data_IF_309743953721
#
_entry.id   IF_309743953721
#
_cell.length_a   1.000
_cell.length_b   1.000
_cell.length_c   1.000
_cell.angle_alpha   90.00
_cell.angle_beta   90.00
_cell.angle_gamma   90.00
#
_symmetry.space_group_name_H-M   'P 1'
#
loop_
_entity.id
_entity.type
_entity.pdbx_description
1 polymer ?
#
# COMPACT_ATOMS: atom_id res chain seq x y z
N UNK A 1 -19.80 7.60 8.75
CA UNK A 1 -19.46 6.35 8.11
C UNK A 1 -18.46 6.51 6.61
N UNK A 2 -18.32 7.41 5.66
CA UNK A 2 -17.18 7.83 5.21
C UNK A 2 -16.02 8.02 5.22
N UNK A 3 -15.87 9.56 6.62
CA UNK A 3 -14.97 9.49 7.36
C UNK A 3 -14.14 8.65 7.48
N UNK A 4 -14.92 7.39 8.75
CA UNK A 4 -14.02 6.70 9.13
C UNK A 4 -13.56 5.71 8.23
N UNK A 5 -14.32 5.10 7.25
CA UNK A 5 -13.98 4.67 5.93
C UNK A 5 -12.63 5.34 5.01
N UNK A 6 -12.59 6.31 5.31
CA UNK A 6 -11.17 6.91 4.32
C UNK A 6 -10.04 6.91 5.55
N UNK A 7 -10.52 6.98 6.85
CA UNK A 7 -9.12 6.45 7.87
C UNK A 7 -9.09 5.42 7.84
N UNK A 8 -9.73 4.29 7.65
CA UNK A 8 -9.47 2.75 7.53
C UNK A 8 -8.65 2.32 6.03
N UNK A 9 -9.54 3.60 5.24
CA UNK A 9 -8.21 3.05 4.04
C UNK A 9 -6.68 3.19 3.99
N UNK A 10 -6.63 4.61 4.92
CA UNK A 10 -5.17 5.35 5.06
C UNK A 10 -4.09 4.80 5.51
N UNK A 11 -4.97 4.01 6.99
CA UNK A 11 -3.96 3.08 8.06
C UNK A 11 -4.07 1.51 7.38
N UNK A 12 -5.12 1.06 6.84
CA UNK A 12 -4.29 0.33 5.32
C UNK A 12 -3.08 0.12 4.16
N UNK A 13 -3.16 1.51 3.87
CA UNK A 13 -1.86 1.52 3.30
C UNK A 13 -0.60 2.08 4.05
N UNK A 14 -0.72 2.61 4.97
CA UNK A 14 0.69 2.52 6.28
C UNK A 14 1.12 1.20 6.18
N UNK A 15 0.06 0.12 6.65
CA UNK A 15 0.52 -1.04 7.01
C UNK A 15 1.06 -2.04 5.93
N UNK A 16 0.99 -1.75 4.61
CA UNK A 16 0.71 -2.39 3.27
C UNK A 16 2.46 -1.44 3.27
N UNK A 17 2.64 0.06 3.10
CA UNK A 17 3.66 0.64 2.97
C UNK A 17 5.07 -0.27 3.76
N UNK A 18 4.59 0.09 5.26
CA UNK A 18 5.52 -0.82 6.43
C UNK A 18 5.74 -2.03 5.93
N UNK A 19 4.62 -3.24 5.69
CA UNK A 19 5.35 -4.69 4.92
C UNK A 19 5.99 -4.69 3.86
N UNK A 20 6.25 -3.59 2.95
CA UNK A 20 7.06 -3.15 1.73
C UNK A 20 8.66 -3.24 2.43
N UNK A 21 8.25 -2.00 2.86
CA UNK A 21 9.26 -1.18 3.75
C UNK A 21 10.59 -2.32 4.22
N UNK A 22 10.05 -3.44 5.09
CA UNK A 22 10.24 -5.05 5.81
C UNK A 22 10.49 -5.55 4.40
N UNK A 23 10.11 -5.99 3.54
CA UNK A 23 10.21 -6.71 2.83
C UNK A 23 11.61 -6.58 1.64
N UNK A 24 11.37 -5.21 1.29
CA UNK A 24 12.89 -4.85 0.91
C UNK A 24 13.87 -4.63 1.47
N UNK A 25 14.16 -4.21 2.86
CA UNK A 25 15.13 -3.99 3.69
C UNK A 25 15.70 -5.89 4.14
N UNK A 26 14.92 -6.79 4.22
CA UNK A 26 15.27 -8.06 4.36
C UNK A 26 16.03 -8.76 2.73
N UNK A 27 15.61 -8.25 1.68
CA UNK A 27 15.99 -8.87 0.28
C UNK A 27 17.18 -7.70 -0.05
N UNK A 28 17.59 -6.49 0.87
CA UNK A 28 18.54 -5.85 1.06
C UNK A 28 19.83 -6.01 0.62
N UNK A 29 20.33 -7.42 1.08
CA UNK A 29 21.55 -8.32 1.51
C UNK A 29 21.72 -9.52 1.08
N UNK A 30 20.46 -10.15 0.21
CA UNK A 30 20.80 -11.45 -0.56
C UNK A 30 20.98 -11.47 -1.79
N UNK A 31 22.16 -11.64 -2.10
CA UNK A 31 22.53 -12.51 -3.87
C UNK A 31 21.93 -13.48 -3.98
N UNK A 32 20.76 -13.42 -4.40
CA UNK A 32 20.32 -14.92 -5.00
C UNK A 32 18.57 -15.27 -4.43
N UNK A 33 17.79 -14.52 -4.17
CA UNK A 33 16.85 -14.88 -3.78
C UNK A 33 15.14 -14.23 -5.07
N UNK A 34 14.97 -15.80 -5.41
CA UNK A 34 13.92 -15.23 -6.13
C UNK A 34 12.79 -14.32 -6.06
N UNK A 35 12.38 -13.81 -6.71
CA UNK A 35 11.85 -12.61 -6.32
C UNK A 35 9.96 -13.48 -6.59
N UNK A 36 9.12 -13.62 -5.53
CA UNK A 36 8.34 -14.63 -4.50
C UNK A 36 6.98 -13.51 -5.41
N UNK A 37 6.97 -12.51 -6.13
CA UNK A 37 6.07 -11.64 -6.35
C UNK A 37 5.30 -10.65 -4.98
N UNK A 38 5.60 -11.07 -4.14
CA UNK A 38 5.02 -10.08 -2.74
C UNK A 38 5.62 -8.63 -2.85
N UNK A 39 7.13 -8.12 -3.21
CA UNK A 39 6.49 -6.94 -3.59
C UNK A 39 5.90 -6.42 -4.34
N UNK A 40 5.62 -6.78 -5.74
CA UNK A 40 4.58 -6.98 -7.15
C UNK A 40 2.95 -7.16 -6.53
N UNK A 41 2.81 -7.71 -5.68
CA UNK A 41 1.49 -7.60 -4.50
C UNK A 41 1.29 -6.44 -4.37
N UNK A 42 2.16 -6.41 -3.08
CA UNK A 42 2.20 -4.94 -1.97
C UNK A 42 2.26 -3.71 -2.96
N UNK A 43 3.03 -3.49 -4.01
CA UNK A 43 3.04 -2.42 -4.43
C UNK A 43 1.83 -2.42 -5.39
N UNK A 44 0.74 -3.04 -5.98
CA UNK A 44 -0.26 -3.40 -6.59
C UNK A 44 -1.37 -3.03 -5.79
N UNK A 45 -1.36 -3.50 -4.21
CA UNK A 45 -2.52 -3.27 -3.51
C UNK A 45 -2.44 -1.73 -2.89
N UNK A 46 -1.27 -1.11 -3.00
CA UNK A 46 -0.74 0.42 -2.49
C UNK A 46 -1.72 1.16 -3.26
N UNK A 47 -0.93 0.67 -4.34
CA UNK A 47 -1.76 1.75 -5.71
C UNK A 47 -3.33 1.61 -5.60
N UNK A 48 -4.01 0.62 -5.76
CA UNK A 48 -5.56 0.25 -5.89
C UNK A 48 -5.96 1.10 -4.79
N UNK A 49 -5.92 0.70 -3.40
CA UNK A 49 -5.89 1.63 -1.75
C UNK A 49 -6.01 3.05 -2.21
N UNK A 50 -4.71 3.75 -2.77
CA UNK A 50 -3.97 5.14 -3.07
C UNK A 50 -5.42 5.76 -4.22
N UNK A 51 -5.45 5.01 -5.60
CA UNK A 51 -6.37 5.74 -6.02
C UNK A 51 -8.00 5.48 -5.91
N UNK A 52 -8.94 4.55 -4.49
CA UNK A 52 -9.46 5.13 -4.07
C UNK A 52 -9.63 5.69 -2.70
N UNK A 53 -8.11 6.25 -2.28
CA UNK A 53 -8.82 7.53 -1.83
C UNK A 53 -8.65 8.83 -2.21
N UNK A 54 -8.11 8.47 -3.44
CA UNK A 54 -7.42 10.06 -4.36
C UNK A 54 -9.60 10.01 -4.60
N UNK A 55 -10.04 8.99 -5.06
CA UNK A 55 -11.46 9.05 -5.49
C UNK A 55 -12.25 9.83 -4.67
N UNK A 56 -12.29 9.43 -3.04
CA UNK A 56 -13.27 9.58 -2.00
C UNK A 56 -12.55 10.83 -1.64
N UNK A 57 -11.64 11.26 -1.81
CA UNK A 57 -11.19 13.16 -1.38
C UNK A 57 -11.27 14.23 -2.53
N UNK A 58 -11.29 13.58 -4.04
CA UNK A 58 -11.69 14.50 -5.08
C UNK A 58 -13.83 14.42 -4.95
N UNK A 59 -14.23 13.56 -4.72
CA UNK A 59 -15.49 13.48 -4.20
C UNK A 59 -16.27 14.26 -3.04
N UNK A 60 -14.79 15.01 -2.39
CA UNK A 60 -15.52 15.99 -0.96
C UNK A 60 -15.05 17.23 -1.16
N UNK A 61 -13.90 17.46 -2.78
CA UNK A 61 -13.38 18.84 -2.95
C UNK A 61 -14.65 19.63 -3.95
N UNK A 62 -15.81 18.32 -4.01
CA UNK A 62 -16.99 18.94 -5.07
C UNK A 62 -18.40 19.33 -3.87
#
# INVERSE_FOLDING_TARGET
MRNSYLKHLRTQREQLEAKLELHIARYCFGEGEVDDGTEAELRQRIAEISDEIAALEAERAE
#
